data_IF_690090827742
#
_entry.id   IF_690090827742
#
_cell.length_a   1.000
_cell.length_b   1.000
_cell.length_c   1.000
_cell.angle_alpha   90.00
_cell.angle_beta   90.00
_cell.angle_gamma   90.00
#
_symmetry.space_group_name_H-M   'P 1'
#
loop_
_entity.id
_entity.type
_entity.pdbx_description
1 polymer ?
#
# COMPACT_ATOMS: atom_id res chain seq x y z
N UNK A 1 -17.04 -44.52 18.53
CA UNK A 1 -16.40 -43.45 19.17
C UNK A 1 -16.01 -42.07 18.98
N UNK A 2 -16.46 -40.93 18.94
CA UNK A 2 -16.27 -39.90 18.09
C UNK A 2 -15.20 -39.28 19.06
N UNK A 3 -13.62 -39.28 18.56
CA UNK A 3 -12.92 -39.02 19.25
C UNK A 3 -12.89 -36.88 19.41
N UNK A 4 -13.67 -36.64 20.77
CA UNK A 4 -13.54 -35.03 21.53
C UNK A 4 -12.38 -34.89 20.68
N UNK A 5 -12.14 -34.07 20.35
CA UNK A 5 -10.77 -32.93 20.11
C UNK A 5 -10.59 -32.15 21.60
N UNK A 6 -9.56 -32.85 22.36
CA UNK A 6 -9.07 -32.32 23.37
C UNK A 6 -9.08 -30.56 23.31
N UNK A 7 -9.81 -29.84 24.02
CA UNK A 7 -9.58 -28.46 23.52
C UNK A 7 -8.38 -27.93 24.24
N UNK A 8 -7.16 -27.60 23.69
CA UNK A 8 -5.96 -27.19 24.10
C UNK A 8 -6.75 -26.14 25.64
N UNK A 9 -6.09 -26.45 26.74
CA UNK A 9 -5.77 -25.67 27.72
C UNK A 9 -5.24 -24.25 27.35
N UNK A 10 -6.27 -23.28 27.52
CA UNK A 10 -5.62 -21.96 27.41
C UNK A 10 -4.07 -21.81 28.08
N UNK A 11 -3.15 -21.22 27.87
CA UNK A 11 -1.75 -21.15 28.17
C UNK A 11 -1.86 -19.87 29.51
N UNK A 12 -2.72 -18.96 28.67
CA UNK A 12 -3.36 -17.58 29.55
C UNK A 12 -4.60 -17.15 29.93
N UNK A 13 -4.50 -16.74 30.82
CA UNK A 13 -5.99 -15.99 31.15
C UNK A 13 -6.64 -15.45 30.10
N UNK A 14 -7.57 -15.16 29.91
CA UNK A 14 -8.54 -14.77 29.23
C UNK A 14 -8.14 -13.01 29.24
N UNK A 15 -8.25 -12.37 28.32
CA UNK A 15 -7.51 -11.17 27.73
C UNK A 15 -8.45 -9.81 28.58
N UNK A 16 -7.94 -9.28 29.22
CA UNK A 16 -9.14 -7.71 30.10
C UNK A 16 -9.17 -6.73 28.90
N UNK A 17 -8.77 -6.75 27.56
CA UNK A 17 -8.58 -5.61 26.78
C UNK A 17 -10.46 -5.30 25.98
N UNK A 18 -10.57 -4.47 25.52
CA UNK A 18 -11.85 -4.12 24.96
C UNK A 18 -12.32 -5.27 23.46
N UNK A 19 -10.69 -5.20 23.45
CA UNK A 19 -10.74 -5.97 21.97
C UNK A 19 -10.32 -7.19 22.12
N UNK A 20 -10.60 -7.99 23.17
CA UNK A 20 -10.22 -9.11 23.84
C UNK A 20 -10.29 -10.41 22.92
N UNK A 21 -11.70 -10.79 21.61
CA UNK A 21 -11.95 -11.69 20.96
C UNK A 21 -10.63 -11.33 19.50
N UNK A 22 -10.58 -10.49 19.23
CA UNK A 22 -9.58 -9.63 18.27
C UNK A 22 -7.93 -10.68 18.76
N UNK A 23 -7.97 -10.04 19.82
CA UNK A 23 -5.95 -10.71 20.29
C UNK A 23 -6.57 -12.21 20.14
N UNK A 24 -7.38 -12.71 21.07
CA UNK A 24 -7.18 -14.27 21.01
C UNK A 24 -7.09 -14.84 20.05
N UNK A 25 -8.04 -14.28 18.29
CA UNK A 25 -7.56 -14.21 17.39
C UNK A 25 -6.00 -14.44 16.35
N UNK A 26 -5.50 -12.80 17.17
CA UNK A 26 -3.83 -12.82 16.66
C UNK A 26 -3.14 -13.98 17.37
N UNK A 27 -3.79 -14.11 18.62
CA UNK A 27 -2.69 -15.43 19.50
C UNK A 27 -2.83 -16.60 18.98
N UNK A 28 -3.87 -17.04 18.30
CA UNK A 28 -4.14 -18.33 17.35
C UNK A 28 -3.57 -17.97 16.09
N UNK A 29 -2.78 -17.22 15.68
CA UNK A 29 -2.28 -17.07 13.99
C UNK A 29 -2.97 -16.56 13.30
N UNK A 30 -4.19 -15.85 13.79
CA UNK A 30 -5.66 -15.16 12.58
C UNK A 30 -5.34 -13.97 12.60
N UNK A 31 -5.82 -13.44 11.60
CA UNK A 31 -6.26 -11.76 11.67
C UNK A 31 -7.12 -10.87 12.54
N UNK A 32 -7.23 -9.91 12.22
CA UNK A 32 -8.15 -8.75 12.66
C UNK A 32 -9.48 -9.33 12.63
N UNK A 33 -9.92 -9.47 11.33
CA UNK A 33 -10.98 -9.83 10.78
C UNK A 33 -11.49 -11.00 11.38
N UNK A 34 -12.86 -11.43 11.25
CA UNK A 34 -13.55 -12.83 11.27
C UNK A 34 -13.12 -13.87 10.21
N UNK A 35 -12.87 -15.00 10.64
CA UNK A 35 -12.45 -15.97 9.36
C UNK A 35 -13.95 -16.78 8.72
N UNK A 36 -14.18 -16.35 8.25
CA UNK A 36 -15.78 -16.67 7.21
C UNK A 36 -15.27 -16.91 5.71
N UNK A 37 -16.02 -17.64 5.24
CA UNK A 37 -15.91 -17.67 3.38
C UNK A 37 -16.16 -16.51 2.80
N UNK A 38 -17.40 -15.29 3.49
CA UNK A 38 -17.71 -14.56 2.78
C UNK A 38 -16.34 -13.33 2.79
N UNK A 39 -15.74 -13.56 3.71
CA UNK A 39 -14.50 -12.40 4.46
C UNK A 39 -13.13 -12.84 3.55
N UNK A 40 -12.80 -14.33 3.20
CA UNK A 40 -12.14 -14.60 2.02
C UNK A 40 -12.15 -14.21 1.24
N UNK A 41 -13.28 -14.52 0.21
CA UNK A 41 -13.95 -14.02 -0.77
C UNK A 41 -13.96 -12.94 -1.27
N UNK A 42 -14.46 -11.87 -0.62
CA UNK A 42 -14.12 -10.44 -0.60
C UNK A 42 -12.89 -10.19 -0.20
N UNK A 43 -11.82 -10.57 0.40
CA UNK A 43 -10.51 -10.16 0.75
C UNK A 43 -9.81 -10.37 -0.75
N UNK A 44 -9.74 -11.55 -0.86
CA UNK A 44 -8.82 -12.12 -2.68
C UNK A 44 -9.89 -11.22 -3.73
N UNK A 45 -10.85 -10.99 -3.67
CA UNK A 45 -11.43 -10.53 -4.55
C UNK A 45 -11.04 -9.16 -4.83
N UNK A 46 -11.10 -8.23 -3.84
CA UNK A 46 -10.65 -7.09 -3.72
C UNK A 46 -8.82 -6.98 -4.06
N UNK A 47 -8.22 -8.10 -3.74
CA UNK A 47 -6.80 -8.25 -4.22
C UNK A 47 -6.40 -8.25 -5.36
N UNK A 48 -7.44 -9.49 -6.27
CA UNK A 48 -7.08 -9.24 -7.75
C UNK A 48 -7.58 -8.17 -8.31
N UNK A 49 -8.74 -7.07 -8.04
CA UNK A 49 -9.05 -5.80 -8.56
C UNK A 49 -8.27 -5.02 -8.56
N UNK A 50 -7.68 -4.62 -6.86
CA UNK A 50 -6.12 -4.02 -7.00
C UNK A 50 -5.01 -4.14 -7.74
N UNK A 51 -4.68 -5.58 -7.69
CA UNK A 51 -3.46 -5.28 -8.24
C UNK A 51 -3.16 -5.38 -9.63
N UNK A 52 -4.17 -5.32 -10.58
CA UNK A 52 -3.94 -4.57 -11.76
C UNK A 52 -3.65 -3.32 -11.88
N UNK A 53 -4.16 -2.34 -11.06
CA UNK A 53 -3.99 -1.12 -11.27
C UNK A 53 -2.72 -0.60 -10.65
N UNK A 54 -2.33 -1.81 -9.41
CA UNK A 54 -1.19 -1.49 -9.11
C UNK A 54 -0.13 -2.18 -9.79
N UNK A 55 -0.05 -2.42 -10.49
CA UNK A 55 0.72 -3.15 -11.75
C UNK A 55 0.83 -2.11 -13.13
N UNK A 56 -0.21 -1.10 -12.88
CA UNK A 56 -0.08 0.24 -13.46
C UNK A 56 1.04 0.86 -12.60
N UNK A 57 0.68 1.21 -11.24
CA UNK A 57 1.28 2.63 -10.50
C UNK A 57 3.01 2.10 -10.67
N UNK A 58 3.19 0.90 -10.22
CA UNK A 58 4.59 0.91 -9.70
C UNK A 58 5.39 0.84 -11.09
N UNK A 59 4.63 0.62 -12.19
CA UNK A 59 5.69 0.72 -13.40
C UNK A 59 5.82 2.35 -13.74
N UNK A 60 4.77 3.24 -13.65
CA UNK A 60 4.70 4.54 -13.79
C UNK A 60 5.22 5.53 -12.19
N UNK A 61 5.35 4.99 -11.28
CA UNK A 61 5.69 5.51 -10.48
C UNK A 61 7.61 5.70 -10.58
N UNK A 62 8.17 4.20 -11.06
CA UNK A 62 9.60 4.48 -11.53
C UNK A 62 9.50 5.09 -12.98
N UNK A 63 8.85 5.14 -13.92
CA UNK A 63 9.46 5.70 -14.36
C UNK A 63 9.03 7.34 -14.34
N UNK A 64 8.30 8.17 -13.81
CA UNK A 64 8.27 8.94 -13.21
C UNK A 64 9.83 9.23 -12.20
N UNK A 65 10.19 8.55 -10.99
CA UNK A 65 11.42 8.47 -10.61
C UNK A 65 12.34 8.69 -11.31
N UNK A 66 12.37 7.53 -12.35
CA UNK A 66 13.79 6.96 -12.98
C UNK A 66 14.27 8.40 -14.62
N UNK A 67 12.96 8.42 -15.60
CA UNK A 67 12.97 9.27 -16.21
C UNK A 67 12.15 10.78 -16.21
N UNK A 68 10.92 11.08 -15.77
CA UNK A 68 10.75 12.59 -15.75
C UNK A 68 11.40 13.08 -14.73
N UNK A 69 11.84 12.59 -13.65
CA UNK A 69 12.50 13.18 -12.71
C UNK A 69 12.45 14.91 -12.46
N UNK A 70 12.91 15.68 -13.01
CA UNK A 70 12.61 16.87 -12.91
C UNK A 70 12.16 18.03 -13.63
N UNK A 71 11.67 17.17 -15.01
CA UNK A 71 11.34 18.19 -15.69
C UNK A 71 10.00 19.38 -15.47
N UNK A 72 10.36 20.20 -15.42
CA UNK A 72 9.38 21.21 -15.23
C UNK A 72 7.77 21.38 -15.03
N UNK A 73 7.76 20.83 -16.60
CA UNK A 73 6.68 20.84 -17.10
C UNK A 73 6.09 19.65 -18.10
N UNK A 74 6.13 18.33 -16.76
CA UNK A 74 5.67 17.26 -16.91
C UNK A 74 4.37 17.07 -17.28
N UNK A 75 3.99 17.81 -18.64
CA UNK A 75 2.60 17.48 -18.88
C UNK A 75 1.94 15.80 -19.27
N UNK A 76 3.10 15.25 -19.64
CA UNK A 76 2.64 13.82 -20.09
C UNK A 76 3.30 12.64 -18.81
N UNK A 77 3.74 12.83 -17.50
CA UNK A 77 3.86 11.67 -16.61
C UNK A 77 3.38 10.49 -16.35
N UNK A 78 1.85 10.82 -16.67
CA UNK A 78 1.22 9.34 -16.67
C UNK A 78 1.40 8.57 -18.11
N UNK A 79 2.28 9.29 -18.92
CA UNK A 79 2.43 8.74 -20.60
C UNK A 79 3.10 7.67 -20.36
N UNK A 80 3.10 6.71 -19.93
CA UNK A 80 3.78 5.23 -19.24
C UNK A 80 4.62 4.94 -20.68
N UNK A 81 6.41 4.97 -21.25
CA UNK A 81 6.36 4.58 -22.14
C UNK A 81 6.42 2.98 -22.45
N UNK A 82 6.55 2.72 -23.40
CA UNK A 82 6.14 0.65 -23.81
C UNK A 82 7.16 0.47 -23.43
N UNK A 83 8.67 0.89 -22.82
CA UNK A 83 9.46 0.19 -22.46
C UNK A 83 9.35 -0.02 -20.78
N UNK A 84 8.33 0.31 -20.07
CA UNK A 84 8.18 0.21 -18.98
C UNK A 84 6.57 -0.35 -18.70
N UNK A 85 5.89 -0.57 -19.89
CA UNK A 85 5.26 -1.84 -19.78
C UNK A 85 5.71 -3.07 -19.63
N UNK A 86 6.73 -3.03 -20.71
CA UNK A 86 7.82 -4.42 -21.43
C UNK A 86 8.38 -4.88 -19.85
N UNK A 87 8.70 -3.75 -19.06
CA UNK A 87 9.81 -3.96 -17.98
C UNK A 87 9.17 -5.35 -16.94
N UNK A 88 9.92 -6.10 -17.31
CA UNK A 88 9.97 -7.45 -16.12
C UNK A 88 9.46 -6.93 -15.02
N UNK A 89 8.88 -7.56 -14.20
CA UNK A 89 8.90 -7.34 -12.79
C UNK A 89 9.73 -8.34 -11.96
N UNK A 90 10.49 -8.31 -10.95
CA UNK A 90 11.91 -9.29 -10.67
C UNK A 90 11.16 -9.97 -9.89
N UNK A 91 9.91 -10.06 -9.57
CA UNK A 91 9.15 -11.56 -8.78
C UNK A 91 7.98 -11.73 -9.69
N UNK A 92 8.16 -11.46 -11.03
CA UNK A 92 6.84 -12.74 -11.86
C UNK A 92 7.40 -12.87 -13.05
N UNK A 93 7.02 -13.97 -14.15
CA UNK A 93 7.50 -14.71 -14.73
C UNK A 93 8.57 -16.04 -14.58
N UNK A 94 9.34 -16.36 -15.46
CA UNK A 94 10.35 -17.52 -15.43
C UNK A 94 11.40 -17.50 -15.63
N UNK A 95 11.36 -15.85 -15.51
CA UNK A 95 13.23 -15.56 -15.60
C UNK A 95 13.06 -14.17 -13.84
N UNK A 96 12.34 -14.19 -13.68
CA UNK A 96 12.21 -13.64 -11.58
C UNK A 96 13.42 -14.11 -11.15
N UNK A 97 13.89 -12.72 -10.03
CA UNK A 97 14.86 -12.94 -9.16
C UNK A 97 14.34 -13.80 -7.94
N UNK A 98 12.95 -14.04 -7.87
CA UNK A 98 12.39 -14.37 -7.02
C UNK A 98 11.18 -14.70 -7.51
N UNK A 99 10.66 -15.52 -7.57
CA UNK A 99 9.39 -16.13 -8.28
C UNK A 99 8.19 -16.29 -7.39
N UNK A 100 7.31 -15.22 -7.19
CA UNK A 100 6.13 -15.05 -6.34
C UNK A 100 5.17 -15.58 -7.13
N UNK A 101 5.07 -14.74 -8.53
CA UNK A 101 3.47 -15.03 -8.65
C UNK A 101 3.97 -15.47 -10.25
N UNK A 102 3.42 -16.86 -10.78
CA UNK A 102 3.25 -18.11 -12.13
C UNK A 102 2.94 -16.62 -13.44
N UNK A 103 2.64 -16.19 -13.68
CA UNK A 103 1.62 -15.20 -14.29
C UNK A 103 3.13 -14.54 -14.97
N UNK A 104 2.60 -13.72 -16.31
CA UNK A 104 4.10 -12.77 -16.81
C UNK A 104 4.58 -11.97 -16.20
N UNK A 105 5.56 -11.95 -16.49
CA UNK A 105 6.59 -10.71 -16.02
C UNK A 105 6.10 -9.13 -16.51
N UNK A 106 5.78 -9.18 -17.73
CA UNK A 106 5.25 -7.64 -18.53
C UNK A 106 4.10 -6.93 -17.47
N UNK A 107 3.53 -6.15 -18.12
CA UNK A 107 2.19 -5.32 -18.16
C UNK A 107 0.98 -6.30 -17.83
N UNK A 108 0.44 -6.29 -17.15
CA UNK A 108 -0.94 -7.31 -17.02
C UNK A 108 -2.24 -7.41 -18.24
N UNK A 109 -2.05 -8.89 -18.92
CA UNK A 109 -3.18 -8.75 -20.06
C UNK A 109 -4.43 -7.89 -19.96
N UNK A 110 -5.12 -7.43 -18.96
CA UNK A 110 -6.42 -7.05 -18.04
C UNK A 110 -5.93 -5.19 -18.44
N UNK A 111 -4.77 -5.11 -17.84
CA UNK A 111 -4.32 -3.81 -17.45
C UNK A 111 -4.01 -3.10 -19.32
N UNK A 112 -3.46 -3.89 -19.99
CA UNK A 112 -3.11 -3.65 -21.43
C UNK A 112 -4.42 -3.50 -22.04
N UNK A 113 -5.33 -4.75 -21.99
CA UNK A 113 -6.54 -4.01 -22.56
C UNK A 113 -7.51 -2.82 -22.09
N UNK A 114 -7.63 -2.67 -20.91
CA UNK A 114 -8.36 -1.37 -20.45
C UNK A 114 -7.30 -0.21 -21.08
N UNK A 115 -6.02 0.30 -21.03
CA UNK A 115 -5.39 0.92 -21.69
C UNK A 115 -5.35 0.93 -23.10
N UNK A 116 -5.76 0.07 -24.05
CA UNK A 116 -6.25 0.10 -25.26
C UNK A 116 -7.28 0.95 -25.31
N UNK A 117 -8.50 0.36 -24.54
CA UNK A 117 -9.87 0.10 -25.01
C UNK A 117 -10.65 1.87 -23.83
N UNK A 118 -10.39 1.77 -22.75
CA UNK A 118 -10.94 2.11 -21.54
C UNK A 118 -12.55 1.64 -21.39
N UNK A 119 -13.35 2.38 -20.71
CA UNK A 119 -14.24 1.58 -20.17
C UNK A 119 -15.49 1.88 -21.33
N UNK A 120 -14.92 2.53 -22.70
CA UNK A 120 -15.83 2.94 -24.16
C UNK A 120 -15.20 2.37 -24.89
N UNK A 121 -14.30 2.99 -25.62
CA UNK A 121 -14.31 2.65 -26.94
C UNK A 121 -12.39 2.64 -27.08
N UNK A 122 -11.83 1.64 -28.25
CA UNK A 122 -10.33 2.32 -28.47
C UNK A 122 -10.10 3.51 -28.66
N UNK A 123 -9.25 4.38 -28.45
CA UNK A 123 -9.37 5.94 -28.82
C UNK A 123 -7.50 5.73 -28.16
N UNK A 124 -7.19 7.11 -29.03
CA UNK A 124 -5.56 7.22 -28.80
C UNK A 124 -5.51 7.52 -27.26
N UNK A 125 -4.45 7.62 -26.79
CA UNK A 125 -4.26 7.77 -25.34
C UNK A 125 -4.41 8.40 -24.82
N UNK A 126 -4.33 9.87 -25.19
CA UNK A 126 -4.45 11.61 -24.90
C UNK A 126 -6.02 11.47 -25.28
N UNK A 127 -7.07 11.14 -25.65
CA UNK A 127 -8.02 10.99 -25.64
C UNK A 127 -8.59 10.43 -24.60
N UNK A 128 -7.95 9.49 -24.30
CA UNK A 128 -8.20 8.72 -22.71
C UNK A 128 -8.04 9.47 -21.61
N UNK A 129 -7.15 10.30 -21.68
CA UNK A 129 -6.67 10.80 -20.47
C UNK A 129 -7.48 12.06 -20.38
N UNK A 130 -7.69 12.93 -21.62
CA UNK A 130 -8.98 13.98 -21.23
C UNK A 130 -10.16 13.53 -21.21
N UNK A 131 -10.76 12.56 -21.10
CA UNK A 131 -11.98 12.24 -21.21
C UNK A 131 -12.12 11.61 -19.48
N UNK A 132 -11.10 11.46 -19.11
CA UNK A 132 -11.05 11.14 -17.37
C UNK A 132 -10.86 9.00 -17.76
N UNK A 133 -10.99 8.41 -19.11
CA UNK A 133 -10.86 7.40 -19.25
C UNK A 133 -9.53 6.29 -19.04
N UNK A 134 -9.46 6.58 -18.02
CA UNK A 134 -7.80 5.83 -17.84
C UNK A 134 -7.61 5.17 -16.47
N UNK A 135 -6.45 5.08 -15.86
CA UNK A 135 -6.14 4.80 -14.49
C UNK A 135 -5.79 5.76 -13.32
N UNK A 136 -6.21 6.15 -12.61
CA UNK A 136 -6.02 7.37 -11.84
C UNK A 136 -4.98 7.52 -10.95
N UNK A 137 -3.58 7.52 -11.17
CA UNK A 137 -2.27 7.44 -10.63
C UNK A 137 -2.20 8.35 -9.86
N UNK A 138 -2.97 9.47 -9.88
CA UNK A 138 -2.73 10.70 -8.83
C UNK A 138 -3.01 10.02 -7.21
N UNK A 139 -3.79 8.56 -7.29
CA UNK A 139 -3.74 8.28 -6.13
C UNK A 139 -2.47 7.56 -5.69
N UNK A 140 -1.94 6.93 -6.41
CA UNK A 140 -0.53 6.34 -6.46
C UNK A 140 0.42 7.68 -5.47
N UNK A 141 0.31 8.74 -6.48
CA UNK A 141 1.15 9.81 -5.76
C UNK A 141 0.53 10.58 -4.56
N UNK A 142 -0.53 10.48 -4.20
CA UNK A 142 -1.30 10.76 -2.76
C UNK A 142 -0.07 9.96 -1.78
N UNK A 143 -0.27 9.20 -1.65
CA UNK A 143 0.19 8.06 -1.58
C UNK A 143 1.75 7.79 -1.52
N UNK A 144 2.21 8.54 -1.99
CA UNK A 144 3.80 8.56 -2.19
C UNK A 144 4.24 9.99 -1.72
N UNK A 145 3.46 10.97 -2.13
CA UNK A 145 3.03 12.28 -0.69
C UNK A 145 2.99 11.93 0.75
N UNK A 146 2.06 11.22 1.08
CA UNK A 146 2.07 10.91 2.45
C UNK A 146 2.91 10.06 2.92
N UNK A 147 3.36 9.36 2.45
CA UNK A 147 5.15 9.16 2.82
C UNK A 147 5.92 9.86 2.97
N UNK A 148 6.21 10.60 1.82
CA UNK A 148 7.06 12.17 1.97
C UNK A 148 7.04 12.72 3.19
N UNK A 149 5.97 13.39 3.69
CA UNK A 149 5.33 14.08 4.44
C UNK A 149 5.88 13.45 5.92
N UNK A 150 5.35 12.02 5.73
CA UNK A 150 5.46 11.46 7.09
C UNK A 150 6.58 10.93 7.79
N UNK A 151 7.67 11.21 6.28
CA UNK A 151 9.25 10.25 6.41
C UNK A 151 9.71 10.34 7.61
N UNK A 152 10.22 11.45 8.42
CA UNK A 152 10.90 11.83 9.40
C UNK A 152 10.10 11.32 10.83
N UNK A 153 8.89 11.36 11.07
CA UNK A 153 7.99 11.16 12.27
C UNK A 153 7.50 9.43 12.34
N UNK A 154 7.87 8.54 11.34
CA UNK A 154 7.79 7.45 11.66
C UNK A 154 7.96 6.29 12.20
N UNK A 155 9.14 6.68 13.11
CA UNK A 155 10.52 6.09 13.40
C UNK A 155 10.56 4.48 12.62
N UNK A 156 10.80 4.24 11.65
CA UNK A 156 11.34 3.25 10.91
C UNK A 156 12.43 3.87 9.64
N UNK A 157 12.91 2.59 9.76
CA UNK A 157 14.09 2.98 8.27
C UNK A 157 15.47 3.85 8.88
N UNK A 158 16.25 3.72 7.84
CA UNK A 158 17.48 4.85 7.57
C UNK A 158 16.87 5.80 6.05
N UNK A 159 15.45 5.37 5.26
CA UNK A 159 15.99 5.75 3.77
C UNK A 159 16.12 7.52 4.37
N UNK A 160 14.38 8.29 5.00
CA UNK A 160 14.13 9.85 4.93
C UNK A 160 15.29 10.04 5.79
N UNK A 161 15.86 9.88 6.63
CA UNK A 161 17.53 10.52 7.21
C UNK A 161 18.44 10.79 6.19
N UNK A 162 18.88 9.65 5.28
CA UNK A 162 19.95 9.62 4.51
C UNK A 162 19.83 10.53 3.58
N UNK A 163 18.16 11.77 3.02
CA UNK A 163 17.95 12.17 2.09
C UNK A 163 18.56 13.48 2.60
N UNK A 164 19.21 13.48 3.75
CA UNK A 164 19.74 15.29 4.59
C UNK A 164 21.04 14.64 4.22
N UNK A 165 21.71 13.80 3.90
CA UNK A 165 23.32 13.62 4.32
C UNK A 165 23.39 14.32 2.76
N UNK A 166 24.98 14.57 3.18
CA UNK A 166 25.96 15.29 2.12
C UNK A 166 26.11 14.17 0.85
N UNK A 167 26.23 12.70 1.51
CA UNK A 167 26.34 12.03 0.48
C UNK A 167 25.10 12.19 -0.89
N UNK A 168 23.67 11.94 -0.12
CA UNK A 168 23.01 12.43 -1.29
C UNK A 168 22.85 13.75 -1.71
N UNK A 169 22.85 14.66 -1.03
CA UNK A 169 23.04 16.37 -1.73
C UNK A 169 24.31 16.15 -2.89
N UNK A 170 25.64 15.54 -2.99
CA UNK A 170 26.26 15.12 -3.29
C UNK A 170 26.05 14.14 -5.09
N UNK A 171 25.51 13.13 -4.72
CA UNK A 171 24.60 12.47 -6.19
C UNK A 171 23.72 13.28 -6.23
N UNK A 172 22.41 14.21 -6.12
CA UNK A 172 21.47 14.43 -6.36
C UNK A 172 22.19 15.89 -6.95
N UNK A 173 22.72 16.63 -6.75
CA UNK A 173 23.79 17.83 -7.81
C UNK A 173 24.24 17.44 -8.88
N UNK A 174 25.05 16.36 -9.05
CA UNK A 174 25.62 15.51 -10.11
C UNK A 174 24.26 15.42 -11.22
N UNK A 175 23.46 14.89 -10.59
CA UNK A 175 22.31 14.48 -11.38
C UNK A 175 21.28 15.61 -12.41
N UNK A 176 21.07 17.07 -11.07
CA UNK A 176 20.31 17.67 -11.62
C UNK A 176 21.56 18.62 -12.29
N UNK A 177 22.46 18.63 -12.28
CA UNK A 177 23.26 19.40 -13.32
C UNK A 177 23.67 18.96 -14.55
N UNK A 178 23.46 17.24 -14.25
CA UNK A 178 23.52 16.41 -16.04
C UNK A 178 22.15 16.43 -16.42
N UNK A 179 21.14 16.83 -15.59
CA UNK A 179 19.45 17.00 -16.16
C UNK A 179 19.51 18.59 -17.09
N UNK A 180 19.63 19.22 -16.34
CA UNK A 180 19.73 20.85 -16.99
C UNK A 180 20.59 20.76 -17.82
N UNK A 181 21.87 19.97 -17.53
CA UNK A 181 22.86 20.55 -18.91
C UNK A 181 22.44 21.63 -20.17
N UNK A 182 21.71 21.14 -21.02
CA UNK A 182 21.45 22.09 -22.27
C UNK A 182 20.07 22.76 -21.80
N UNK A 183 19.74 23.31 -20.36
CA UNK A 183 18.75 24.10 -20.28
C UNK A 183 19.25 25.28 -19.38
N UNK A 184 20.14 26.45 -19.68
CA UNK A 184 20.61 27.24 -19.10
C UNK A 184 20.11 28.22 -17.72
N UNK A 185 18.99 28.52 -18.46
CA UNK A 185 17.57 29.24 -17.60
C UNK A 185 17.53 28.19 -16.15
N UNK A 186 17.38 26.87 -16.32
CA UNK A 186 17.23 26.01 -15.38
C UNK A 186 18.54 25.78 -14.20
N UNK A 187 19.47 25.45 -15.10
CA UNK A 187 20.35 25.67 -14.35
C UNK A 187 21.06 26.98 -13.30
N UNK A 188 20.85 28.03 -14.17
CA UNK A 188 20.61 29.75 -13.49
C UNK A 188 19.86 29.15 -12.32
N UNK A 189 18.60 28.94 -12.06
CA UNK A 189 16.91 28.55 -11.23
C UNK A 189 18.37 27.73 -10.02
N UNK A 190 18.37 26.70 -10.68
CA UNK A 190 19.67 25.86 -9.41
C UNK A 190 20.27 26.50 -8.91
N UNK A 191 21.20 27.13 -9.72
CA UNK A 191 22.66 27.77 -8.69
C UNK A 191 21.23 29.02 -7.55
N UNK A 192 20.15 29.62 -8.18
CA UNK A 192 19.74 30.67 -6.88
C UNK A 192 18.63 29.67 -5.61
N UNK A 193 18.46 29.14 -6.29
CA UNK A 193 17.96 28.11 -5.17
C UNK A 193 17.77 26.40 -5.49
N UNK A 194 18.73 25.79 -4.96
CA UNK A 194 19.14 24.64 -5.40
C UNK A 194 18.62 23.98 -4.15
N UNK A 195 17.88 24.65 -3.54
CA UNK A 195 16.80 23.57 -2.07
C UNK A 195 15.60 23.05 -2.71
N UNK A 196 15.44 24.10 -3.38
CA UNK A 196 14.29 23.73 -4.38
C UNK A 196 14.17 22.37 -5.00
N UNK A 197 14.88 22.19 -5.94
CA UNK A 197 15.31 20.95 -6.89
C UNK A 197 15.86 19.86 -5.87
N UNK A 198 16.15 20.54 -4.67
CA UNK A 198 16.74 19.11 -3.81
C UNK A 198 15.32 18.82 -2.96
N UNK A 199 14.35 19.40 -3.24
CA UNK A 199 13.40 18.92 -2.32
C UNK A 199 12.57 18.07 -3.42
N UNK A 200 12.69 18.75 -5.13
CA UNK A 200 11.69 18.11 -5.74
C UNK A 200 12.37 16.25 -6.13
N UNK A 201 13.92 16.24 -5.92
CA UNK A 201 14.88 15.28 -5.90
C UNK A 201 14.41 14.61 -4.85
N UNK A 202 14.41 14.45 -3.71
CA UNK A 202 13.50 13.37 -2.79
C UNK A 202 12.17 13.69 -3.09
N UNK A 203 10.98 14.33 -3.30
CA UNK A 203 10.05 13.69 -4.22
C UNK A 203 10.43 12.56 -4.88
N UNK A 204 11.35 12.57 -5.81
CA UNK A 204 12.00 11.72 -6.88
C UNK A 204 11.90 10.75 -6.57
N UNK A 205 12.64 10.32 -5.27
CA UNK A 205 13.51 9.53 -4.45
C UNK A 205 12.21 8.26 -4.18
N UNK A 206 11.57 9.17 -3.16
CA UNK A 206 9.98 8.60 -2.51
C UNK A 206 8.93 8.03 -4.05
N UNK A 207 9.07 8.65 -5.12
CA UNK A 207 8.44 7.91 -6.33
C UNK A 207 8.73 6.30 -6.31
N UNK A 208 10.30 6.39 -6.46
CA UNK A 208 11.49 5.13 -6.76
C UNK A 208 11.22 3.98 -5.33
N UNK A 209 10.93 4.28 -4.30
CA UNK A 209 10.83 3.74 -3.00
C UNK A 209 9.30 3.19 -3.24
N UNK A 210 8.13 3.94 -3.32
CA UNK A 210 6.81 3.54 -3.84
C UNK A 210 6.89 2.83 -4.57
N UNK A 211 7.51 2.82 -5.76
CA UNK A 211 7.36 2.05 -6.85
C UNK A 211 7.79 0.43 -6.44
N UNK A 212 8.87 0.38 -5.84
CA UNK A 212 9.86 -0.50 -5.53
C UNK A 212 9.07 -1.53 -4.31
N UNK A 213 8.01 -0.83 -3.97
CA UNK A 213 7.34 -1.50 -2.95
C UNK A 213 6.34 -2.09 -3.91
N UNK A 214 5.54 -1.74 -4.87
CA UNK A 214 4.30 -2.20 -5.25
C UNK A 214 4.94 -2.97 -6.28
N UNK A 215 5.93 -2.82 -6.56
CA UNK A 215 6.28 -4.36 -8.03
C UNK A 215 6.55 -5.59 -6.65
N UNK A 216 6.45 -5.52 -5.50
CA UNK A 216 6.39 -6.57 -4.58
C UNK A 216 4.94 -7.08 -4.79
N UNK A 217 4.47 -5.82 -4.64
CA UNK A 217 2.93 -6.46 -3.72
C UNK A 217 1.91 -6.94 -5.02
N UNK A 218 2.12 -6.16 -6.10
CA UNK A 218 0.93 -6.45 -7.24
C UNK A 218 1.07 -8.37 -7.37
N UNK A 219 2.63 -8.69 -7.73
CA UNK A 219 2.86 -10.12 -8.01
C UNK A 219 2.25 -10.99 -6.34
N UNK A 220 2.03 -10.62 -5.20
CA UNK A 220 1.96 -11.18 -4.35
C UNK A 220 0.41 -11.22 -4.15
N UNK A 221 -0.85 -10.37 -4.54
CA UNK A 221 -1.88 -10.18 -5.13
C UNK A 221 -2.49 -10.74 -5.98
N UNK A 222 -1.72 -10.84 -7.05
CA UNK A 222 -2.42 -11.84 -8.19
C UNK A 222 -2.14 -13.30 -7.89
N UNK A 223 -0.75 -13.73 -7.67
CA UNK A 223 -0.82 -15.56 -7.12
C UNK A 223 -1.53 -15.78 -6.16
N UNK A 224 -2.11 -14.92 -4.97
CA UNK A 224 -3.05 -15.10 -4.04
C UNK A 224 -4.52 -15.49 -4.28
N UNK A 225 -4.48 -14.52 -5.95
CA UNK A 225 -5.89 -14.44 -6.70
C UNK A 225 -5.73 -15.94 -7.18
N UNK A 226 -4.87 -15.95 -7.90
CA UNK A 226 -4.87 -17.86 -8.77
C UNK A 226 -5.23 -19.07 -7.91
N UNK A 227 -4.29 -18.85 -7.00
CA UNK A 227 -4.17 -19.86 -5.56
C UNK A 227 -5.80 -20.26 -5.11
N UNK A 228 -6.64 -18.60 -4.65
CA UNK A 228 -7.94 -18.99 -4.62
C UNK A 228 -8.97 -19.47 -5.63
N UNK A 229 -8.76 -19.00 -6.79
CA UNK A 229 -9.64 -19.44 -7.81
C UNK A 229 -9.37 -21.48 -7.84
N UNK A 230 -8.01 -21.65 -7.85
CA UNK A 230 -7.68 -22.71 -7.80
C UNK A 230 -7.95 -24.21 -6.54
N UNK A 231 -8.67 -22.94 -5.62
CA UNK A 231 -9.35 -23.67 -4.79
C UNK A 231 -8.20 -23.70 -3.71
N UNK A 232 -7.23 -23.32 -3.29
CA UNK A 232 -6.08 -23.31 -2.39
C UNK A 232 -5.97 -22.92 -0.60
N UNK A 233 -6.83 -21.77 -0.85
CA UNK A 233 -6.87 -21.02 0.90
C UNK A 233 -8.10 -21.55 1.48
N UNK A 234 -7.77 -22.25 2.68
CA UNK A 234 -8.60 -23.10 3.78
C UNK A 234 -9.38 -21.80 4.41
N UNK A 235 -9.44 -20.51 4.63
CA UNK A 235 -9.26 -19.47 5.15
C UNK A 235 -8.82 -18.31 5.18
N UNK A 236 -8.78 -17.37 5.91
CA UNK A 236 -8.33 -15.87 6.22
C UNK A 236 -7.20 -15.89 7.29
N UNK A 237 -6.92 -17.18 8.26
CA UNK A 237 -6.01 -17.23 8.46
C UNK A 237 -4.37 -17.57 7.44
N UNK A 238 -4.84 -18.56 6.27
CA UNK A 238 -4.23 -19.33 5.37
C UNK A 238 -3.82 -18.07 4.50
N UNK A 239 -4.88 -17.54 3.24
CA UNK A 239 -4.53 -16.51 3.32
C UNK A 239 -3.02 -15.25 3.70
N UNK A 240 -3.60 -15.14 4.98
CA UNK A 240 -2.79 -13.66 5.73
C UNK A 240 -1.55 -14.62 5.56
N UNK A 241 -1.30 -16.20 6.10
CA UNK A 241 0.18 -16.47 6.27
C UNK A 241 1.14 -16.61 5.13
N UNK A 242 0.10 -16.61 3.53
CA UNK A 242 1.13 -16.20 2.63
C UNK A 242 1.32 -15.27 2.14
N UNK A 243 0.61 -13.87 3.00
CA UNK A 243 1.02 -12.50 2.93
C UNK A 243 2.23 -12.37 4.23
N UNK A 244 2.48 -13.01 5.60
CA UNK A 244 3.50 -13.29 6.17
C UNK A 244 4.55 -13.96 5.44
N UNK A 245 4.60 -15.18 5.21
CA UNK A 245 5.75 -15.71 3.99
C UNK A 245 5.94 -15.00 2.85
N UNK A 246 5.54 -14.47 1.72
CA UNK A 246 5.91 -13.35 0.88
C UNK A 246 6.64 -11.89 1.69
N UNK A 247 5.89 -11.63 2.65
CA UNK A 247 7.05 -10.69 3.38
C UNK A 247 8.38 -10.69 3.93
N UNK A 248 8.21 -11.84 4.59
CA UNK A 248 9.74 -13.11 5.02
C UNK A 248 10.56 -12.52 3.68
N UNK A 249 9.78 -13.64 2.58
CA UNK A 249 10.85 -13.86 1.33
C UNK A 249 11.68 -12.58 0.75
N UNK A 250 10.78 -11.49 0.78
CA UNK A 250 11.34 -9.94 -0.13
C UNK A 250 11.90 -8.92 0.83
N UNK A 251 11.72 -9.51 2.11
CA UNK A 251 12.20 -8.55 3.11
C UNK A 251 13.53 -7.37 2.73
N UNK A 252 14.56 -8.41 2.44
CA UNK A 252 16.13 -8.26 2.00
C UNK A 252 16.24 -7.47 0.99
N UNK A 253 15.21 -7.40 0.11
CA UNK A 253 15.15 -6.90 -1.64
C UNK A 253 15.55 -5.05 -1.42
N UNK A 254 16.25 -5.28 -2.29
CA UNK A 254 17.22 -3.32 -2.10
C UNK A 254 16.22 -2.26 -2.31
N UNK A 255 16.23 -1.20 -1.85
CA UNK A 255 15.54 -0.19 -2.07
C UNK A 255 16.69 1.04 -2.71
N UNK A 256 16.45 1.25 -3.61
CA UNK A 256 17.25 1.96 -4.78
C UNK A 256 16.66 3.11 -5.37
N UNK A 257 17.28 4.33 -6.17
CA UNK A 257 16.98 5.44 -6.96
C UNK A 257 18.00 5.38 -7.73
N UNK A 258 17.65 4.95 -8.95
CA UNK A 258 18.41 5.81 -10.29
C UNK A 258 17.87 6.36 -11.20
N UNK A 259 18.17 7.55 -11.69
CA UNK A 259 17.95 8.24 -12.45
C UNK A 259 18.27 8.21 -14.00
N UNK A 260 17.99 8.09 -14.62
CA UNK A 260 18.44 8.17 -16.10
C UNK A 260 18.33 8.93 -17.53
N UNK A 261 19.68 9.93 -17.52
CA UNK A 261 19.94 10.82 -17.98
C UNK A 261 20.42 10.67 -19.79
N UNK A 262 19.49 11.04 -20.48
CA UNK A 262 20.23 10.75 -22.14
C UNK A 262 21.29 9.59 -22.22
N UNK A 263 20.89 7.85 -21.45
CA UNK A 263 21.41 6.83 -21.64
C UNK A 263 22.66 7.14 -20.64
N UNK A 264 22.83 7.53 -20.10
CA UNK A 264 23.65 7.90 -18.86
C UNK A 264 22.76 7.40 -17.47
N UNK A 265 23.02 6.27 -16.66
CA UNK A 265 22.34 5.85 -15.27
C UNK A 265 23.33 6.82 -14.31
N UNK A 266 22.65 7.35 -13.50
CA UNK A 266 23.07 7.95 -12.27
C UNK A 266 22.21 7.60 -10.97
N UNK A 267 22.89 6.88 -10.32
CA UNK A 267 23.17 7.00 -8.51
C UNK A 267 22.90 7.74 -8.09
N UNK A 268 21.58 8.10 -7.85
CA UNK A 268 20.93 9.02 -6.21
C UNK A 268 20.83 8.67 -5.17
N UNK A 269 20.23 7.04 -5.01
CA UNK A 269 20.71 6.05 -3.97
C UNK A 269 21.06 4.72 -4.23
N UNK A 270 22.13 4.72 -4.26
CA UNK A 270 23.22 3.66 -4.76
C UNK A 270 22.76 2.35 -3.70
N UNK A 271 22.73 0.73 -4.58
CA UNK A 271 22.06 -0.24 -3.83
C UNK A 271 23.09 -0.64 -2.82
N UNK A 272 24.38 0.11 -2.68
CA UNK A 272 25.54 -0.41 -1.79
C UNK A 272 24.89 -0.12 -0.33
N UNK A 273 23.79 0.96 -0.37
CA UNK A 273 23.93 1.36 1.19
C UNK A 273 22.93 0.82 1.65
N UNK A 274 22.52 -0.56 1.19
CA UNK A 274 22.26 -1.63 1.78
C UNK A 274 20.36 -1.36 2.56
N UNK A 275 19.66 -0.22 1.52
CA UNK A 275 18.65 -0.45 2.23
C UNK A 275 17.90 -1.20 1.83
N UNK A 276 16.54 -1.94 2.44
CA UNK A 276 16.05 -3.16 2.34
C UNK A 276 14.20 -2.70 2.28
N UNK A 277 13.53 -3.54 1.71
CA UNK A 277 12.56 -3.37 1.41
C UNK A 277 11.18 -3.26 2.59
N UNK A 278 11.60 -4.09 3.68
CA UNK A 278 10.96 -4.29 4.64
C UNK A 278 11.31 -3.30 5.60
N UNK A 279 12.70 -2.50 6.19
CA UNK A 279 12.34 -1.54 6.56
C UNK A 279 12.26 -0.06 6.36
N UNK A 280 12.49 -0.19 4.44
CA UNK A 280 12.41 1.33 4.09
C UNK A 280 11.49 1.58 3.44
N UNK A 281 10.54 0.55 2.82
CA UNK A 281 9.23 0.66 2.17
C UNK A 281 8.01 0.32 2.88
N UNK A 282 8.14 -0.65 3.34
CA UNK A 282 6.87 -1.71 4.00
C UNK A 282 6.21 -1.09 4.88
N UNK A 283 7.63 -1.29 6.01
CA UNK A 283 6.80 -0.45 7.81
C UNK A 283 6.62 0.86 7.17
N UNK A 284 7.23 2.00 6.80
CA UNK A 284 6.65 3.65 6.62
C UNK A 284 5.61 3.28 5.72
N UNK A 285 5.56 2.65 4.45
CA UNK A 285 4.38 2.37 4.01
C UNK A 285 3.21 2.36 4.51
N UNK A 286 2.63 1.27 5.96
CA UNK A 286 1.41 1.04 6.24
C UNK A 286 1.40 2.47 7.52
N UNK A 287 2.65 2.36 7.83
CA UNK A 287 2.40 3.46 8.99
C UNK A 287 1.80 5.04 8.34
N UNK A 288 2.50 5.30 7.37
CA UNK A 288 2.04 6.79 6.69
C UNK A 288 0.69 6.52 5.57
N UNK A 289 0.49 5.58 5.00
CA UNK A 289 -0.80 5.03 4.04
C UNK A 289 -1.86 4.25 4.63
N UNK A 290 -1.77 3.37 5.68
CA UNK A 290 -2.66 2.62 6.57
C UNK A 290 -3.22 3.37 7.54
N UNK A 291 -2.30 3.46 8.35
CA UNK A 291 -2.59 4.87 9.42
C UNK A 291 -2.69 6.00 9.87
N UNK A 292 -1.59 6.74 9.44
CA UNK A 292 -1.74 8.24 8.88
C UNK A 292 -2.88 8.78 7.83
N UNK A 293 -1.93 8.87 6.66
CA UNK A 293 -2.20 9.99 5.73
C UNK A 293 -2.76 11.23 5.77
N UNK A 294 -2.41 11.74 4.62
CA UNK A 294 -3.40 13.34 5.04
C UNK A 294 -4.69 13.09 5.05
N UNK A 295 -5.09 14.03 6.31
CA UNK A 295 -6.59 14.87 6.38
C UNK A 295 -7.62 14.74 4.69
N UNK A 296 -8.54 14.17 4.84
CA UNK A 296 -9.56 14.47 3.65
C UNK A 296 -9.90 15.51 4.11
N UNK A 297 -10.10 16.59 2.38
CA UNK A 297 -10.45 18.01 2.69
C UNK A 297 -12.01 17.74 2.50
N UNK A 298 -12.50 16.95 2.25
CA UNK A 298 -13.99 16.69 2.41
C UNK A 298 -14.45 16.07 3.62
N UNK A 299 -13.52 15.94 4.73
CA UNK A 299 -14.19 15.61 5.89
C UNK A 299 -13.84 15.79 6.97
N UNK A 300 -12.64 17.13 6.92
CA UNK A 300 -12.01 17.66 8.10
C UNK A 300 -11.90 19.28 7.46
N UNK A 301 -11.69 20.07 8.81
CA UNK A 301 -11.40 21.38 8.42
C UNK A 301 -10.12 21.56 9.03
N UNK A 302 -9.40 22.18 7.97
CA UNK A 302 -8.10 22.95 8.17
C UNK A 302 -7.66 24.23 8.81
N UNK A 303 -8.89 24.65 9.36
CA UNK A 303 -8.92 25.50 10.22
C UNK A 303 -7.98 25.54 11.24
N UNK A 304 -7.18 26.23 11.79
CA UNK A 304 -6.33 26.03 12.53
C UNK A 304 -7.07 26.02 13.99
N UNK A 305 -8.24 27.57 14.02
CA UNK A 305 -9.17 27.63 15.30
C UNK A 305 -9.97 26.57 15.93
N UNK A 306 -10.11 25.67 14.82
CA UNK A 306 -11.16 24.31 14.56
C UNK A 306 -10.63 23.24 15.56
N UNK A 307 -9.34 23.00 15.48
CA UNK A 307 -8.59 21.89 16.25
C UNK A 307 -9.14 20.55 16.07
N UNK A 308 -9.45 20.46 14.32
CA UNK A 308 -9.97 19.07 14.23
C UNK A 308 -9.13 18.34 13.76
N UNK A 309 -7.84 18.82 13.48
CA UNK A 309 -6.67 18.22 12.83
C UNK A 309 -5.42 18.61 13.87
N UNK A 310 -4.92 17.35 13.95
CA UNK A 310 -3.79 17.32 15.56
C UNK A 310 -2.49 18.18 14.88
N UNK A 311 -2.00 18.19 15.98
CA UNK A 311 -0.78 19.54 15.75
C UNK A 311 0.57 18.05 15.44
N UNK A 312 0.43 17.39 15.78
CA UNK A 312 1.45 16.13 15.64
C UNK A 312 1.01 15.02 14.72
N UNK A 313 2.22 14.51 14.12
CA UNK A 313 1.89 13.41 12.99
C UNK A 313 1.48 12.51 12.95
N UNK A 314 2.12 11.95 14.17
CA UNK A 314 2.11 10.55 14.88
C UNK A 314 0.58 10.69 15.27
N UNK A 315 -0.64 11.86 15.37
CA UNK A 315 -1.70 11.46 15.47
C UNK A 315 -2.82 11.83 14.81
N UNK A 316 -2.46 11.20 13.52
CA UNK A 316 -2.73 11.45 12.17
C UNK A 316 -3.54 9.97 12.01
N UNK A 317 -5.07 9.75 11.13
CA UNK A 317 -5.67 9.16 11.65
C UNK A 317 -6.98 8.69 10.57
N UNK A 318 -6.21 9.22 9.75
CA UNK A 318 -6.89 9.51 8.25
C UNK A 318 -6.84 8.47 7.45
N UNK A 319 -5.96 7.35 7.84
CA UNK A 319 -5.42 6.36 6.66
C UNK A 319 -6.73 5.59 6.52
N UNK A 320 -6.11 3.81 5.42
CA UNK A 320 -7.91 3.28 5.42
C UNK A 320 -7.92 2.75 6.34
N UNK A 321 -7.58 2.59 7.28
CA UNK A 321 -7.84 1.55 9.17
C UNK A 321 -9.25 2.37 9.42
N UNK A 322 -8.86 3.71 9.28
CA UNK A 322 -9.72 4.91 10.04
C UNK A 322 -10.72 5.81 9.18
N UNK A 323 -10.94 5.82 7.68
CA UNK A 323 -11.24 5.85 6.53
C UNK A 323 -12.87 5.94 6.57
N UNK A 324 -13.63 6.92 6.81
CA UNK A 324 -15.03 6.76 6.13
C UNK A 324 -15.17 6.04 4.64
N UNK A 325 -16.37 5.26 4.57
CA UNK A 325 -15.82 4.80 3.14
C UNK A 325 -17.77 5.21 2.23
N UNK A 326 -18.58 5.49 3.33
CA UNK A 326 -20.12 5.98 2.93
C UNK A 326 -19.87 7.05 1.75
N UNK A 327 -18.52 8.07 2.00
CA UNK A 327 -18.60 9.46 1.12
C UNK A 327 -17.66 8.93 0.02
N UNK A 328 -17.62 7.71 -0.05
CA UNK A 328 -16.92 7.48 -1.21
C UNK A 328 -17.73 8.02 -2.76
N UNK A 329 -17.19 8.48 -3.50
CA UNK A 329 -17.83 8.85 -4.71
C UNK A 329 -18.17 10.63 -4.60
N UNK A 330 -18.08 10.99 -3.65
CA UNK A 330 -18.04 12.36 -3.50
C UNK A 330 -17.15 13.46 -3.64
N UNK A 331 -17.15 14.47 -3.51
CA UNK A 331 -16.16 15.55 -3.96
C UNK A 331 -15.10 15.78 -2.53
N UNK A 332 -13.83 15.35 -2.70
CA UNK A 332 -12.88 15.66 -1.62
C UNK A 332 -12.65 14.76 -0.35
N UNK A 333 -13.05 13.14 -1.35
CA UNK A 333 -12.24 11.98 -1.01
C UNK A 333 -11.44 11.29 -1.47
N UNK A 334 -10.38 11.61 -1.25
CA UNK A 334 -9.40 10.51 -2.17
C UNK A 334 -9.65 9.35 -2.44
N UNK A 335 -9.58 8.13 -1.73
CA UNK A 335 -9.77 6.89 -1.94
C UNK A 335 -10.70 6.85 -2.75
N UNK A 336 -11.82 7.53 -3.17
CA UNK A 336 -12.59 7.09 -4.65
C UNK A 336 -11.55 7.35 -6.22
N UNK A 337 -10.81 7.90 -6.09
CA UNK A 337 -10.02 7.74 -7.37
C UNK A 337 -9.42 5.93 -7.28
N UNK A 338 -9.03 5.16 -6.03
CA UNK A 338 -8.53 3.89 -6.11
C UNK A 338 -9.81 3.24 -6.27
N UNK A 339 -10.90 3.45 -5.70
CA UNK A 339 -12.42 2.79 -5.92
C UNK A 339 -12.89 2.67 -7.19
N UNK A 340 -12.87 3.43 -7.80
CA UNK A 340 -12.77 3.68 -9.56
C UNK A 340 -12.06 2.66 -10.01
N UNK A 341 -10.95 3.09 -9.71
CA UNK A 341 -9.95 1.93 -10.45
C UNK A 341 -9.73 0.52 -10.40
N UNK A 342 -10.06 0.10 -9.52
CA UNK A 342 -10.62 -1.43 -8.64
C UNK A 342 -12.07 -1.47 -9.64
N UNK A 343 -12.78 -0.89 -9.43
CA UNK A 343 -14.04 -1.17 -10.48
C UNK A 343 -13.96 -1.48 -11.37
N UNK A 344 -13.00 -1.43 -12.23
CA UNK A 344 -12.87 -1.93 -13.90
C UNK A 344 -12.72 -3.23 -13.82
N UNK A 345 -11.30 -3.40 -12.80
CA UNK A 345 -11.18 -4.77 -12.60
C UNK A 345 -11.76 -5.93 -11.67
N UNK A 346 -13.12 -5.43 -11.04
CA UNK A 346 -13.98 -6.58 -10.03
C UNK A 346 -13.88 -7.83 -10.59
N UNK A 347 -13.47 -9.03 -10.32
CA UNK A 347 -13.48 -9.93 -10.77
C UNK A 347 -15.70 -10.65 -10.38
N UNK A 348 -16.29 -11.32 -11.32
CA UNK A 348 -17.32 -11.47 -11.85
C UNK A 348 -18.11 -11.87 -10.34
N UNK A 349 -17.30 -13.15 -9.44
CA UNK A 349 -17.97 -13.27 -8.02
C UNK A 349 -18.09 -12.20 -7.04
N UNK A 350 -17.55 -11.33 -7.21
CA UNK A 350 -17.28 -10.07 -6.57
C UNK A 350 -18.67 -9.02 -6.40
N UNK A 351 -18.61 -8.99 -8.08
CA UNK A 351 -19.94 -8.05 -8.59
C UNK A 351 -20.92 -9.05 -8.35
N UNK A 352 -20.88 -10.10 -8.78
CA UNK A 352 -22.46 -11.05 -8.23
C UNK A 352 -23.23 -10.51 -6.80
N UNK A 353 -21.72 -10.70 -5.85
CA UNK A 353 -22.19 -10.65 -4.85
C UNK A 353 -22.74 -9.11 -4.36
N UNK A 354 -21.94 -7.94 -4.81
CA UNK A 354 -22.21 -6.46 -4.59
C UNK A 354 -24.15 -6.45 -5.08
N UNK A 355 -24.13 -6.92 -6.59
CA UNK A 355 -25.57 -6.71 -7.03
C UNK A 355 -26.84 -7.62 -6.20
N UNK A 356 -26.18 -8.25 -5.01
CA UNK A 356 -27.40 -9.21 -3.77
C UNK A 356 -27.75 -8.10 -2.99
N UNK A 357 -26.41 -7.28 -2.74
CA UNK A 357 -26.42 -6.46 -1.31
C UNK A 357 -27.10 -4.49 -1.33
N UNK A 358 -27.39 -3.77 -0.44
CA UNK A 358 -27.82 -2.74 -0.84
C UNK A 358 -28.14 -2.12 -1.69
N UNK A 359 -27.98 -1.19 -2.38
CA UNK A 359 -28.38 -0.59 -4.03
C UNK A 359 -27.65 -1.32 -4.91
N UNK A 360 -27.67 -2.80 -4.76
CA UNK A 360 -26.74 -3.70 -5.97
C UNK A 360 -25.88 -2.66 -6.93
N UNK A 361 -25.62 -2.13 -7.90
CA UNK A 361 -24.65 -1.76 -8.70
C UNK A 361 -24.26 -0.08 -7.95
N UNK A 362 -25.35 0.17 -7.86
CA UNK A 362 -25.58 1.84 -7.92
C UNK A 362 -24.51 2.65 -6.57
N UNK A 363 -24.46 1.79 -5.68
CA UNK A 363 -23.71 2.01 -4.80
C UNK A 363 -22.34 0.92 -4.61
N UNK A 364 -21.95 0.55 -5.82
CA UNK A 364 -21.06 -0.27 -5.72
C UNK A 364 -19.52 0.02 -5.23
N UNK A 365 -18.96 1.66 -5.66
CA UNK A 365 -18.11 2.02 -5.18
C UNK A 365 -18.35 2.23 -3.34
N UNK A 366 -18.73 2.00 -2.57
CA UNK A 366 -19.01 1.88 -1.41
C UNK A 366 -18.62 0.64 -0.56
N UNK A 367 -19.28 -0.17 -1.36
CA UNK A 367 -19.29 -1.62 -0.68
C UNK A 367 -18.11 -2.45 -1.37
N UNK A 368 -17.13 -1.17 -2.35
CA UNK A 368 -16.11 -1.67 -2.61
C UNK A 368 -14.86 -1.17 -2.12
N UNK A 369 -15.18 -0.23 -1.20
CA UNK A 369 -14.72 0.92 -0.66
C UNK A 369 -14.13 -0.02 0.99
N UNK A 370 -15.49 -0.36 0.86
CA UNK A 370 -15.72 -1.47 2.27
C UNK A 370 -14.82 -2.38 2.39
N UNK A 371 -15.11 -3.40 1.53
CA UNK A 371 -14.27 -4.61 1.46
C UNK A 371 -12.74 -4.22 1.17
N UNK A 372 -12.20 -3.45 0.13
CA UNK A 372 -10.92 -3.37 -0.03
C UNK A 372 -10.57 -2.49 1.81
N UNK A 373 -10.84 -2.07 2.55
CA UNK A 373 -10.95 -1.13 3.90
C UNK A 373 -10.94 -2.87 4.83
N UNK A 374 -11.74 -4.18 4.83
CA UNK A 374 -10.93 -5.34 5.48
C UNK A 374 -10.21 -5.78 4.69
N UNK A 375 -9.69 -5.91 3.57
CA UNK A 375 -8.58 -6.60 3.03
C UNK A 375 -6.84 -5.97 3.31
N UNK A 376 -7.16 -4.45 3.77
CA UNK A 376 -6.06 -3.59 4.23
C UNK A 376 -6.22 -3.87 6.26
N UNK A 377 -7.22 -4.06 6.96
CA UNK A 377 -7.26 -4.53 7.81
C UNK A 377 -6.26 -6.44 7.84
N UNK A 378 -6.60 -7.17 7.01
CA UNK A 378 -6.05 -8.60 6.72
C UNK A 378 -4.37 -8.26 6.70
N UNK A 379 -3.94 -7.12 5.66
CA UNK A 379 -2.33 -7.33 5.11
C UNK A 379 -2.16 -6.66 6.16
N UNK A 380 -2.94 -5.35 7.53
CA UNK A 380 -1.89 -4.80 8.59
C UNK A 380 -1.90 -6.24 9.39
N UNK A 381 -2.88 -7.23 9.58
CA UNK A 381 -2.95 -8.57 10.54
C UNK A 381 -1.69 -9.34 10.35
N UNK A 382 -1.16 -9.44 8.26
CA UNK A 382 0.03 -10.00 7.97
C UNK A 382 1.25 -9.44 8.55
N UNK A 383 1.27 -8.30 8.43
CA UNK A 383 2.61 -7.21 8.97
C UNK A 383 2.90 -7.72 10.50
N UNK A 384 1.66 -7.24 11.19
CA UNK A 384 1.63 -7.46 12.61
C UNK A 384 2.04 -9.23 12.95
N UNK A 385 1.61 -9.60 11.95
CA UNK A 385 2.60 -11.07 12.73
C UNK A 385 3.76 -11.59 12.07
N UNK A 386 4.33 -10.75 10.87
CA UNK A 386 5.62 -10.95 10.53
C UNK A 386 6.05 -10.29 11.65
N UNK A 387 6.43 -8.54 12.16
CA UNK A 387 7.01 -8.24 13.29
C UNK A 387 6.92 -8.92 14.70
N UNK A 388 6.21 -9.85 14.93
CA UNK A 388 6.05 -10.70 16.09
C UNK A 388 6.72 -11.26 15.78
N UNK A 389 6.31 -12.33 14.87
CA UNK A 389 7.32 -13.50 14.52
C UNK A 389 9.32 -12.63 14.02
N UNK A 390 9.36 -11.74 13.61
CA UNK A 390 10.83 -11.32 13.41
C UNK A 390 10.95 -10.23 15.31
N UNK A 391 10.19 -10.25 15.76
CA UNK A 391 10.90 -9.52 17.12
C UNK A 391 10.41 -10.17 18.57
N UNK A 392 9.89 -11.34 18.27
CA UNK A 392 9.07 -11.95 19.74
C UNK A 392 9.31 -13.19 19.39
N UNK A 393 8.11 -14.14 20.16
CA UNK A 393 7.96 -15.97 20.38
C UNK A 393 7.49 -16.14 19.09
N UNK A 394 7.51 -17.82 18.98
CA UNK A 394 6.40 -18.50 18.15
C UNK A 394 5.03 -18.43 19.18
N UNK A 395 3.77 -18.55 18.48
CA UNK A 395 2.51 -18.25 19.28
C UNK A 395 2.27 -20.06 19.84
N UNK A 396 3.07 -21.22 19.78
CA UNK A 396 3.13 -22.69 20.10
C UNK A 396 4.02 -22.42 21.59
N UNK A 397 5.18 -21.57 21.57
CA UNK A 397 5.81 -21.65 22.73
C UNK A 397 5.55 -22.02 24.09
N UNK A 398 5.99 -23.07 24.64
CA UNK A 398 5.38 -23.90 26.10
C UNK A 398 5.86 -22.36 26.98
N UNK A 399 6.24 -21.39 27.08
CA UNK A 399 6.99 -20.43 28.30
C UNK A 399 6.23 -19.40 28.27
N UNK A 400 4.69 -19.65 29.16
CA UNK A 400 3.60 -18.82 29.56
C UNK A 400 4.26 -17.00 29.59
N UNK A 401 5.77 -16.79 29.97
CA UNK A 401 6.25 -15.76 29.76
C UNK A 401 6.17 -15.03 28.29
N UNK A 402 6.73 -16.56 27.51
CA UNK A 402 6.77 -15.70 26.19
C UNK A 402 5.94 -15.17 25.38
N UNK A 403 4.67 -15.98 25.89
CA UNK A 403 2.96 -16.08 25.24
C UNK A 403 2.64 -14.97 25.76
N UNK A 404 2.80 -14.11 27.29
CA UNK A 404 2.44 -13.17 27.75
C UNK A 404 2.68 -11.97 26.84
N UNK A 405 4.39 -11.93 26.82
CA UNK A 405 5.08 -11.18 25.91
C UNK A 405 4.21 -10.79 24.63
N UNK A 406 4.09 -11.66 23.89
CA UNK A 406 3.37 -11.99 22.62
C UNK A 406 1.96 -11.22 22.80
N UNK A 407 1.17 -11.38 23.57
CA UNK A 407 0.29 -10.49 23.93
C UNK A 407 0.20 -8.92 24.19
N UNK A 408 0.98 -8.84 25.31
CA UNK A 408 1.68 -7.29 25.51
C UNK A 408 1.91 -6.59 23.87
N UNK A 409 2.55 -7.38 22.87
CA UNK A 409 3.10 -6.47 21.71
C UNK A 409 1.13 -6.89 21.14
N UNK A 410 0.82 -7.69 20.65
CA UNK A 410 -0.67 -7.89 20.19
C UNK A 410 -1.42 -6.62 21.21
N UNK A 411 -1.56 -6.69 21.63
CA UNK A 411 -2.40 -5.44 22.75
C UNK A 411 -1.75 -3.83 22.16
N UNK A 412 -1.01 -3.93 22.77
CA UNK A 412 -0.16 -2.42 22.05
C UNK A 412 -0.18 -1.95 20.96
N UNK A 413 -0.35 -3.34 20.12
CA UNK A 413 -0.40 -2.56 18.38
C UNK A 413 -2.23 -2.30 18.45
N UNK A 414 -3.24 -3.32 19.37
CA UNK A 414 -4.81 -3.19 19.13
C UNK A 414 -4.71 -1.42 20.03
N UNK A 415 -4.11 -1.35 21.38
CA UNK A 415 -4.62 0.20 21.20
C UNK A 415 -4.28 1.11 20.56
N UNK A 416 -4.01 1.23 19.73
CA UNK A 416 -3.85 2.29 18.62
C UNK A 416 -5.25 2.91 18.30
N UNK A 417 -5.86 2.01 17.98
CA UNK A 417 -7.41 2.19 17.68
C UNK A 417 -8.37 2.39 18.69
N UNK A 418 -7.79 2.15 20.21
CA UNK A 418 -8.60 3.07 21.56
C UNK A 418 -8.18 4.34 21.56
N UNK A 419 -7.52 4.87 21.28
CA UNK A 419 -6.72 6.31 21.80
C UNK A 419 -7.90 7.13 21.26
N UNK A 420 -9.16 7.87 22.51
CA UNK A 420 -9.53 8.55 22.43
C UNK A 420 -9.34 9.89 21.85
N UNK A 421 -8.05 10.64 22.03
CA UNK A 421 -7.60 11.68 21.10
C UNK A 421 -8.43 12.04 19.96
N UNK A 422 -8.92 12.83 19.36
CA UNK A 422 -9.27 13.37 18.47
C UNK A 422 -9.91 12.66 17.46
N UNK A 423 -11.00 11.98 18.28
CA UNK A 423 -11.93 11.47 18.28
C UNK A 423 -11.22 9.87 17.43
N UNK A 424 -10.09 9.50 17.59
CA UNK A 424 -9.41 8.23 16.81
C UNK A 424 -10.03 6.95 17.26
N UNK A 425 -10.55 6.99 18.08
CA UNK A 425 -11.66 5.44 18.20
C UNK A 425 -12.90 5.18 18.29
N UNK A 426 -12.98 6.64 17.64
CA UNK A 426 -14.39 6.52 16.74
C UNK A 426 -14.57 6.25 15.34
N UNK A 427 -13.60 6.77 15.00
CA UNK A 427 -12.85 7.07 13.44
C UNK A 427 -12.59 5.73 13.49
N UNK A 428 -11.95 5.22 14.17
CA UNK A 428 -11.02 3.47 13.76
C UNK A 428 -12.22 2.31 13.30
N UNK A 429 -12.13 1.79 12.19
CA UNK A 429 -13.22 0.82 11.90
C UNK A 429 -13.61 -0.55 12.36
N UNK A 430 -12.14 -0.45 13.18
CA UNK A 430 -12.23 -2.23 13.94
C UNK A 430 -12.84 -2.56 14.38
N UNK A 431 -13.97 -2.14 15.00
CA UNK A 431 -15.56 -2.82 15.40
C UNK A 431 -16.31 -3.03 14.31
N UNK A 432 -16.64 -2.15 13.69
CA UNK A 432 -17.65 -2.14 11.88
C UNK A 432 -16.96 -3.77 11.20
N UNK A 433 -15.76 -3.48 11.09
CA UNK A 433 -15.67 -4.90 10.27
C UNK A 433 -15.60 -6.51 10.71
N UNK A 434 -16.42 -6.58 12.07
CA UNK A 434 -16.42 -7.50 12.41
C UNK A 434 -17.70 -7.89 12.37
N UNK A 435 -18.68 -7.27 11.68
CA UNK A 435 -19.61 -7.49 11.48
C UNK A 435 -20.52 -8.08 10.19
N UNK A 436 -20.58 -8.76 9.86
CA UNK A 436 -21.65 -8.57 8.45
C UNK A 436 -22.30 -7.39 7.89
N UNK A 437 -22.94 -6.54 8.72
CA UNK A 437 -24.02 -5.42 8.67
C UNK A 437 -23.07 -4.25 8.04
N UNK A 438 -21.54 -4.18 8.26
CA UNK A 438 -20.92 -2.97 7.67
C UNK A 438 -20.85 -3.12 6.43
N UNK A 439 -21.51 -2.98 4.77
CA UNK A 439 -21.38 -2.98 3.73
C UNK A 439 -21.92 -1.73 3.01
#
# INVERSE_FOLDING_TARGET
MVLAQEKATAKLPPSKHEFADIIHRLEAGGAMLPDTPENLMQIIGIYKAYAVPMDFYWRDLLYIGERVFLDPLPFFKYFIPQEYLDLHNHYAGDDADLRIWRGPATAHPELLAFMEKGETRKMPRLLHHWFHDRINMEFAEECMRAMLWHGRDMGYGKFDAYLDSDEYKANADRAIKAYFKYNPAMLGLYKLFPEMFLEQCRQASYYANLGLFWEVMAPVFFEMSDIYDEGGFKGVPDAMNFLVNGIFAIAGRPIYHHVYIRGERYEIIPKSKGFTWLYEAALPYVEAVFYRTSPFRGTKSYNAQAGQIPTEQKDFHYGVLYADKFPVGTAGIPPTLLAQDMYHFLPQYLRDYYQQHCRGEDDILVQLGITFQRSMYCVTSAVIQALRTALLYPLDDPNPKHLQANREFFEKQINRFCRPEFDMRNAARLRQIQTADYR
#
